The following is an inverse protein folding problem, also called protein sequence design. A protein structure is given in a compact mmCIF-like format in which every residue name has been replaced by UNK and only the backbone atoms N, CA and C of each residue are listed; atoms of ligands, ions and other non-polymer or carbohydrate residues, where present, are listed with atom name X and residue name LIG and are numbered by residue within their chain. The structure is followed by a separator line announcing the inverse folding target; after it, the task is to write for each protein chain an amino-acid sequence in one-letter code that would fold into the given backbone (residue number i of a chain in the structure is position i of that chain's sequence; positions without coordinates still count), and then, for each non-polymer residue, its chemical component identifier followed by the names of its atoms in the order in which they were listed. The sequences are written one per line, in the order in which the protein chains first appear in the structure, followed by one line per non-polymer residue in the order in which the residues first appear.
data_IF_159492705618
#
_entry.id   IF_159492705618
#
_cell.length_a   1.000
_cell.length_b   1.000
_cell.length_c   1.000
_cell.angle_alpha   90.00
_cell.angle_beta   90.00
_cell.angle_gamma   90.00
#
_symmetry.space_group_name_H-M   'P 1'
#
loop_
_entity.id
_entity.type
_entity.pdbx_description
1 polymer ?
#
# COMPACT_ATOMS: atom_id res chain seq x y z
N UNK A 1 -16.18 7.61 -3.21
CA UNK A 1 -15.84 7.52 -1.58
C UNK A 1 -14.50 7.45 -0.73
N UNK A 2 -14.01 7.99 0.36
CA UNK A 2 -12.79 7.64 0.47
C UNK A 2 -13.15 7.35 2.18
N UNK A 3 -12.66 6.57 3.07
CA UNK A 3 -12.25 5.84 4.08
C UNK A 3 -10.85 6.69 4.28
N UNK A 4 -10.87 7.30 5.42
CA UNK A 4 -9.42 8.02 6.49
C UNK A 4 -9.60 7.09 7.71
N UNK A 5 -8.20 6.66 8.54
CA UNK A 5 -8.38 6.45 9.96
C UNK A 5 -7.07 7.30 10.18
N UNK A 6 -7.62 8.64 11.55
CA UNK A 6 -7.06 9.29 11.77
C UNK A 6 -6.76 9.31 13.74
N UNK A 7 -6.19 10.27 14.25
CA UNK A 7 -5.58 10.47 15.66
C UNK A 7 -7.21 11.47 15.29
N UNK A 8 -8.09 11.48 16.62
CA UNK A 8 -8.56 12.42 17.40
C UNK A 8 -7.41 12.92 18.76
N UNK A 9 -8.46 14.04 18.84
CA UNK A 9 -7.87 15.18 19.56
C UNK A 9 -7.64 14.48 21.39
N UNK A 10 -8.01 13.33 21.32
CA UNK A 10 -7.33 12.14 22.54
C UNK A 10 -6.41 11.34 22.26
N UNK A 11 -6.08 11.43 20.82
CA UNK A 11 -5.00 10.31 20.28
C UNK A 11 -5.83 9.38 20.09
N UNK A 12 -6.82 8.54 20.60
CA UNK A 12 -7.85 7.87 20.18
C UNK A 12 -7.66 7.55 18.18
N UNK A 13 -7.92 6.52 17.70
CA UNK A 13 -7.96 6.41 16.46
C UNK A 13 -9.37 6.40 16.66
N UNK A 14 -9.64 7.17 15.25
CA UNK A 14 -11.24 7.47 14.66
C UNK A 14 -11.65 7.22 13.09
N UNK A 15 -12.35 6.57 12.95
CA UNK A 15 -12.59 6.45 11.15
C UNK A 15 -13.55 7.78 10.56
N UNK A 16 -13.02 8.40 9.43
CA UNK A 16 -14.35 9.48 8.81
C UNK A 16 -14.30 9.15 7.76
N UNK A 17 -15.51 9.87 7.21
CA UNK A 17 -15.40 10.36 5.18
C UNK A 17 -14.77 11.31 5.11
N UNK A 18 -13.64 11.38 4.14
CA UNK A 18 -12.78 12.52 3.59
C UNK A 18 -13.47 12.95 2.24
N UNK A 19 -13.94 14.05 2.08
CA UNK A 19 -14.07 15.07 1.56
C UNK A 19 -13.25 16.40 1.24
N UNK A 20 -12.50 16.11 0.48
CA UNK A 20 -11.81 17.33 -0.08
C UNK A 20 -10.20 17.07 1.49
N UNK A 21 -10.73 18.20 1.42
CA UNK A 21 -9.52 18.97 2.98
C UNK A 21 -10.37 18.81 4.42
N UNK A 22 -11.60 18.02 4.18
CA UNK A 22 -12.23 18.13 5.78
C UNK A 22 -12.63 16.57 5.79
N UNK A 23 -12.87 16.19 6.96
CA UNK A 23 -13.10 14.47 7.74
C UNK A 23 -14.23 14.72 8.06
N UNK A 24 -15.18 14.19 7.71
CA UNK A 24 -16.56 14.35 8.46
C UNK A 24 -16.20 12.62 9.95
N UNK A 25 -16.40 13.17 10.92
CA UNK A 25 -16.34 11.76 11.51
C UNK A 25 -17.26 11.04 11.54
N UNK A 26 -16.79 9.47 11.46
CA UNK A 26 -17.40 8.20 11.35
C UNK A 26 -17.23 7.77 12.91
N UNK A 27 -16.75 7.91 14.11
CA UNK A 27 -16.53 7.58 15.29
C UNK A 27 -15.13 6.97 15.36
N UNK A 28 -15.04 6.24 17.05
CA UNK A 28 -13.82 5.31 17.15
C UNK A 28 -13.86 4.19 15.73
N UNK A 29 -12.53 4.54 15.58
CA UNK A 29 -11.92 2.88 14.91
C UNK A 29 -11.48 1.73 15.05
N UNK A 30 -12.44 0.55 14.74
CA UNK A 30 -12.31 -0.70 15.54
C UNK A 30 -10.52 -1.20 15.57
N UNK A 31 -10.18 -2.05 15.95
CA UNK A 31 -8.42 -2.61 16.08
C UNK A 31 -8.36 -2.94 14.88
N UNK A 32 -9.10 -3.30 14.29
CA UNK A 32 -8.88 -4.10 12.74
C UNK A 32 -8.08 -2.98 11.81
N UNK A 33 -8.61 -1.47 12.16
CA UNK A 33 -8.65 -0.15 11.25
C UNK A 33 -9.70 -0.15 10.47
N UNK A 34 -10.20 0.40 9.07
CA UNK A 34 -10.64 0.58 8.24
C UNK A 34 -10.62 -1.06 7.38
N UNK A 35 -11.72 -2.21 7.55
CA UNK A 35 -11.59 -3.20 6.88
C UNK A 35 -12.24 -3.52 4.99
N UNK A 36 -12.62 -2.05 5.21
CA UNK A 36 -13.44 -2.14 3.43
C UNK A 36 -14.66 -2.84 3.15
N UNK A 37 -14.94 -3.24 4.74
CA UNK A 37 -16.32 -4.46 4.01
C UNK A 37 -17.46 -3.51 3.95
N UNK A 38 -18.66 -4.33 3.37
CA UNK A 38 -19.64 -3.27 3.12
C UNK A 38 -20.66 -2.38 4.22
N UNK A 39 -20.44 -3.30 5.49
CA UNK A 39 -20.56 -2.41 6.77
C UNK A 39 -20.14 -1.32 7.16
N UNK A 40 -18.29 -1.59 6.95
CA UNK A 40 -17.39 -0.44 6.76
C UNK A 40 -17.68 0.64 6.05
N UNK A 41 -17.97 0.24 4.89
CA UNK A 41 -18.37 1.30 3.74
C UNK A 41 -19.55 2.43 4.36
N UNK A 42 -20.54 1.32 4.39
CA UNK A 42 -22.23 2.27 5.32
C UNK A 42 -21.71 3.12 6.55
N UNK A 43 -20.93 2.65 7.34
CA UNK A 43 -20.46 3.61 8.32
C UNK A 43 -19.92 4.51 7.81
N UNK A 44 -19.14 4.59 6.78
CA UNK A 44 -18.68 6.11 6.27
C UNK A 44 -19.24 6.56 5.49
N UNK A 45 -20.71 5.99 4.51
CA UNK A 45 -21.33 6.94 4.00
C UNK A 45 -22.20 7.45 5.01
N UNK A 46 -22.73 6.71 5.97
CA UNK A 46 -23.70 7.51 6.97
C UNK A 46 -22.62 8.43 8.31
N UNK A 47 -21.50 8.70 7.85
CA UNK A 47 -20.75 9.24 8.58
C UNK A 47 -21.82 10.91 9.14
N UNK A 48 -21.76 12.09 10.11
CA UNK A 48 -22.48 12.42 10.80
C UNK A 48 -21.70 13.65 11.88
N UNK A 49 -20.72 13.30 12.12
CA UNK A 49 -20.18 14.09 12.97
C UNK A 49 -19.20 14.67 12.59
N UNK A 50 -18.72 15.46 13.65
CA UNK A 50 -18.05 16.97 13.66
C UNK A 50 -17.11 17.02 12.47
N UNK A 51 -16.87 17.94 11.59
CA UNK A 51 -16.08 17.94 10.90
C UNK A 51 -14.34 18.51 11.11
N UNK A 52 -13.56 17.91 10.91
CA UNK A 52 -12.04 17.62 11.15
C UNK A 52 -11.51 18.21 9.78
N UNK A 53 -10.48 19.31 9.97
CA UNK A 53 -9.52 19.47 8.97
C UNK A 53 -8.56 18.43 8.58
N UNK A 54 -8.06 18.23 7.38
CA UNK A 54 -7.15 17.07 7.27
C UNK A 54 -6.04 17.74 7.82
N UNK A 55 -5.43 18.41 8.19
CA UNK A 55 -4.23 19.69 8.42
C UNK A 55 -4.00 19.43 10.22
N UNK A 56 -5.38 19.29 10.57
CA UNK A 56 -5.19 19.40 11.89
C UNK A 56 -4.86 18.20 13.03
N UNK A 57 -4.89 16.95 11.68
CA UNK A 57 -4.56 15.49 12.81
C UNK A 57 -3.67 14.69 11.92
N UNK A 58 -3.17 13.89 12.77
CA UNK A 58 -2.43 12.73 12.04
C UNK A 58 -2.95 11.64 11.45
N UNK A 59 -3.27 11.62 9.92
CA UNK A 59 -3.50 10.75 9.52
C UNK A 59 -2.50 9.23 10.03
N UNK A 60 -3.35 7.79 10.02
CA UNK A 60 -2.89 6.90 10.34
C UNK A 60 -3.20 6.07 9.25
N UNK A 61 -2.37 5.06 9.22
CA UNK A 61 -2.26 3.76 7.98
C UNK A 61 -3.74 3.34 8.18
N UNK A 62 -4.54 3.22 6.93
CA UNK A 62 -5.95 2.80 7.27
C UNK A 62 -6.53 1.38 7.32
N UNK A 63 -5.94 0.91 7.34
CA UNK A 63 -6.23 -0.99 7.74
C UNK A 63 -4.77 -1.24 9.25
N UNK A 64 -5.20 -2.46 9.79
CA UNK A 64 -4.61 -3.23 10.13
C UNK A 64 -4.72 -4.71 9.80
N UNK A 65 -4.21 -4.87 8.58
CA UNK A 65 -4.42 -6.12 7.80
C UNK A 65 -3.84 -7.32 8.75
N UNK A 66 -4.29 -8.48 9.29
CA UNK A 66 -4.39 -9.80 9.61
C UNK A 66 -2.90 -10.09 8.34
N UNK A 67 -3.08 -9.98 7.19
CA UNK A 67 -1.84 -9.99 6.21
C UNK A 67 -2.03 -9.73 5.30
N UNK A 68 -0.85 -8.77 5.45
CA UNK A 68 0.09 -7.77 4.09
C UNK A 68 0.53 -8.49 3.03
N UNK A 69 0.01 -8.57 1.99
CA UNK A 69 1.03 -9.74 0.96
C UNK A 69 1.46 -9.14 0.05
N UNK A 70 2.48 -8.98 -0.60
CA UNK A 70 3.73 -8.34 -1.54
C UNK A 70 3.56 -9.03 -2.35
N UNK A 71 3.59 -9.01 -3.50
CA UNK A 71 3.99 -9.28 -4.98
C UNK A 71 5.02 -8.92 -5.75
N UNK A 72 5.41 -9.85 -5.72
CA UNK A 72 7.24 -9.65 -6.44
C UNK A 72 7.23 -9.59 -7.95
N UNK A 73 7.81 -8.97 -8.54
CA UNK A 73 7.82 -8.80 -10.06
C UNK A 73 6.54 -9.05 -10.85
N UNK A 74 5.67 -7.99 -10.50
CA UNK A 74 4.57 -8.22 -11.04
C UNK A 74 4.02 -6.93 -12.20
N UNK A 75 4.96 -5.90 -12.34
CA UNK A 75 4.97 -4.85 -14.34
C UNK A 75 5.92 -5.87 -15.27
N UNK A 76 5.28 -5.71 -16.26
CA UNK A 76 5.69 -5.51 -17.49
C UNK A 76 7.27 -4.78 -17.50
N UNK A 77 7.26 -3.65 -17.60
CA UNK A 77 7.73 -2.16 -17.01
C UNK A 77 8.93 -2.75 -16.36
N UNK A 78 8.73 -3.06 -15.32
CA UNK A 78 9.71 -3.57 -14.08
C UNK A 78 10.01 -4.88 -14.50
N UNK A 79 10.07 -5.77 -15.54
CA UNK A 79 10.70 -7.06 -15.48
C UNK A 79 11.74 -6.69 -16.81
N UNK A 80 11.16 -5.96 -17.80
CA UNK A 80 11.81 -5.34 -19.05
C UNK A 80 13.21 -4.64 -18.04
N UNK A 81 12.91 -3.56 -17.46
CA UNK A 81 14.22 -2.74 -17.04
C UNK A 81 15.28 -3.95 -15.90
N UNK A 82 14.58 -4.77 -15.32
CA UNK A 82 15.40 -6.20 -14.43
C UNK A 82 15.76 -6.88 -15.47
N UNK A 83 16.09 -7.33 -16.58
CA UNK A 83 16.15 -7.91 -17.24
C UNK A 83 15.76 -9.74 -16.47
N UNK A 84 14.68 -9.54 -15.59
CA UNK A 84 14.03 -10.68 -15.35
C UNK A 84 12.77 -11.36 -15.85
N UNK A 85 13.33 -12.93 -16.51
CA UNK A 85 11.95 -13.56 -16.85
C UNK A 85 11.05 -13.40 -16.17
N UNK A 86 9.53 -12.93 -16.96
CA UNK A 86 8.44 -13.05 -16.63
C UNK A 86 7.90 -14.10 -15.74
N UNK A 87 7.57 -14.43 -14.77
CA UNK A 87 7.17 -15.49 -13.89
C UNK A 87 6.03 -16.06 -14.17
N UNK A 88 5.97 -17.69 -14.39
CA UNK A 88 4.38 -18.23 -14.65
C UNK A 88 3.31 -18.61 -13.48
N UNK A 89 3.65 -18.06 -12.36
CA UNK A 89 2.82 -17.58 -11.25
C UNK A 89 2.61 -16.65 -10.76
N UNK A 90 2.32 -15.90 -9.52
CA UNK A 90 2.55 -14.69 -9.19
C UNK A 90 3.17 -15.39 -7.87
N UNK A 91 4.29 -14.58 -7.36
CA UNK A 91 5.50 -14.96 -6.24
C UNK A 91 5.24 -13.91 -5.26
N UNK A 92 4.95 -14.26 -4.32
CA UNK A 92 3.80 -14.32 -2.87
C UNK A 92 4.83 -13.84 -1.92
N UNK A 93 5.10 -12.83 -0.98
CA UNK A 93 5.59 -12.73 -0.06
C UNK A 93 4.79 -11.62 1.54
N UNK A 94 5.16 -11.76 2.93
CA UNK A 94 4.81 -11.86 3.37
C UNK A 94 5.27 -10.15 4.12
N UNK A 95 4.42 -8.92 4.12
CA UNK A 95 5.31 -7.69 4.95
C UNK A 95 4.29 -7.52 6.41
N UNK A 96 5.22 -7.68 7.71
CA UNK A 96 4.34 -7.50 8.30
C UNK A 96 3.70 -6.64 8.87
N UNK A 97 2.65 -6.58 9.66
CA UNK A 97 1.98 -5.10 10.14
C UNK A 97 2.66 -4.40 10.90
N UNK A 98 3.57 -4.56 11.83
CA UNK A 98 4.66 -3.78 12.54
C UNK A 98 5.91 -2.95 11.65
N UNK A 99 5.29 -3.47 10.48
CA UNK A 99 6.07 -1.94 9.48
C UNK A 99 5.37 -1.25 8.94
N UNK A 100 3.70 -1.44 9.23
CA UNK A 100 3.09 0.02 9.08
C UNK A 100 3.24 1.49 9.19
N UNK A 101 3.21 2.32 8.90
CA UNK A 101 2.76 3.71 9.14
C UNK A 101 2.16 4.44 7.97
N UNK A 102 1.61 5.23 8.82
CA UNK A 102 0.28 6.15 7.91
C UNK A 102 1.27 7.58 6.87
N UNK A 103 0.43 8.14 6.64
CA UNK A 103 0.34 9.57 5.86
C UNK A 103 1.57 10.36 6.89
N UNK A 104 2.38 10.86 6.35
CA UNK A 104 3.60 12.21 7.19
C UNK A 104 4.25 11.17 7.99
N UNK A 105 4.14 9.99 8.53
CA UNK A 105 5.01 9.41 9.48
C UNK A 105 5.99 9.27 8.68
N UNK A 106 7.52 8.77 9.54
CA UNK A 106 9.24 8.88 8.59
C UNK A 106 9.08 7.50 8.40
N UNK A 107 9.60 7.16 7.28
CA UNK A 107 10.50 5.46 7.10
C UNK A 107 11.84 5.95 7.91
N UNK A 108 11.89 5.38 8.57
CA UNK A 108 13.13 5.12 9.63
C UNK A 108 13.87 4.21 8.96
N UNK A 109 15.56 4.35 7.97
CA UNK A 109 16.13 3.55 7.70
C UNK A 109 17.00 3.22 8.85
N UNK A 110 17.33 1.28 9.59
CA UNK A 110 17.48 0.87 10.19
C UNK A 110 19.42 1.14 9.75
N UNK A 111 20.55 1.40 10.93
CA UNK A 111 22.00 1.36 10.52
C UNK A 111 23.09 0.61 9.93
N UNK A 112 22.70 -0.66 9.46
CA UNK A 112 22.98 -1.92 8.99
C UNK A 112 21.81 -1.77 7.52
N UNK A 113 21.04 -1.14 6.74
CA UNK A 113 20.77 -0.97 5.53
C UNK A 113 21.14 0.16 4.87
N UNK A 114 21.94 -0.23 4.01
CA UNK A 114 22.74 0.84 3.01
C UNK A 114 22.30 1.08 1.85
N UNK A 115 20.91 0.16 1.37
CA UNK A 115 20.63 0.16 0.02
C UNK A 115 19.11 -0.02 0.32
N UNK A 116 18.37 1.42 0.98
CA UNK A 116 16.98 1.22 1.09
C UNK A 116 16.29 2.13 -0.19
N UNK A 117 15.02 1.31 -0.66
CA UNK A 117 14.73 1.76 -1.88
C UNK A 117 13.49 1.69 -1.61
N UNK A 118 12.48 2.40 -2.42
CA UNK A 118 11.24 2.45 -2.68
C UNK A 118 10.43 1.91 -3.88
N UNK A 119 9.33 1.75 -3.63
CA UNK A 119 8.53 0.45 -4.49
C UNK A 119 7.21 1.20 -4.07
N UNK A 120 6.47 2.32 -4.86
CA UNK A 120 5.03 2.52 -5.26
C UNK A 120 4.20 1.41 -5.65
N UNK A 121 3.17 1.26 -4.70
CA UNK A 121 2.35 0.34 -5.07
C UNK A 121 1.19 0.68 -5.15
N UNK A 122 0.09 0.21 -6.00
CA UNK A 122 -1.46 0.20 -5.63
C UNK A 122 -1.90 -1.01 -4.46
N UNK A 123 -2.39 -0.70 -3.48
CA UNK A 123 -2.83 -1.19 -2.88
C UNK A 123 -4.48 -1.73 -2.78
N UNK A 124 -4.74 -3.07 -2.70
CA UNK A 124 -6.07 -3.60 -2.74
C UNK A 124 -6.15 -4.09 -1.43
N UNK A 125 -7.24 -3.45 -0.88
CA UNK A 125 -8.12 -3.74 0.41
C UNK A 125 -9.10 -5.06 0.54
N UNK A 126 -8.83 -5.62 0.51
CA UNK A 126 -10.17 -6.91 1.05
C UNK A 126 -11.46 -6.87 1.46
N UNK A 127 -12.63 -6.78 1.20
CA UNK A 127 -13.32 -6.02 1.54
C UNK A 127 -14.75 -7.48 1.92
N UNK A 128 -14.50 -8.29 1.35
CA UNK A 128 -14.99 -9.39 1.93
C UNK A 128 -14.41 -10.68 2.00
N UNK A 129 -14.87 -11.51 2.67
CA UNK A 129 -14.18 -12.97 3.31
C UNK A 129 -14.13 -13.79 1.92
N UNK A 130 -13.37 -14.77 1.07
CA UNK A 130 -12.61 -15.27 0.30
C UNK A 130 -12.17 -16.17 0.37
N UNK A 131 -12.29 -17.35 -0.29
CA UNK A 131 -11.32 -18.37 -0.14
C UNK A 131 -12.11 -19.08 -1.06
N UNK A 132 -10.78 -19.76 -2.46
CA UNK A 132 -11.16 -20.54 -3.58
C UNK A 132 -11.98 -19.49 -4.67
N UNK A 133 -11.62 -18.26 -4.66
CA UNK A 133 -12.50 -17.33 -5.41
C UNK A 133 -12.27 -18.16 -7.15
N UNK A 134 -13.26 -17.87 -7.65
CA UNK A 134 -13.35 -17.26 -9.15
C UNK A 134 -13.16 -16.12 -9.52
N UNK A 135 -13.66 -15.75 -10.66
CA UNK A 135 -13.41 -14.28 -11.05
C UNK A 135 -14.11 -13.23 -10.64
N UNK A 136 -15.15 -13.81 -10.74
CA UNK A 136 -16.06 -12.95 -10.43
C UNK A 136 -16.29 -12.41 -8.80
N UNK A 137 -16.37 -13.59 -7.78
CA UNK A 137 -16.04 -13.51 -6.15
C UNK A 137 -14.85 -12.48 -6.33
N UNK A 138 -13.97 -12.99 -6.75
CA UNK A 138 -12.49 -12.34 -6.46
C UNK A 138 -12.43 -11.20 -6.87
N UNK A 139 -13.28 -10.47 -7.69
CA UNK A 139 -13.24 -9.43 -8.27
C UNK A 139 -14.42 -8.54 -7.06
N UNK A 140 -15.59 -9.34 -6.53
CA UNK A 140 -16.40 -9.07 -5.59
C UNK A 140 -15.54 -8.35 -4.13
N UNK A 141 -14.62 -9.18 -3.98
CA UNK A 141 -14.11 -9.67 -2.71
C UNK A 141 -13.31 -7.85 -2.87
N UNK A 142 -12.54 -7.25 -3.51
CA UNK A 142 -12.18 -5.60 -3.24
C UNK A 142 -12.80 -5.04 -2.96
N UNK A 143 -12.78 -4.38 -1.50
CA UNK A 143 -13.37 -3.25 -0.85
C UNK A 143 -13.09 -2.13 -1.45
N UNK A 144 -11.70 -2.19 -1.30
CA UNK A 144 -10.99 -0.82 -1.90
C UNK A 144 -9.42 -0.60 -2.00
N UNK A 145 -9.07 0.58 -2.87
CA UNK A 145 -7.42 0.75 -3.18
C UNK A 145 -7.01 1.64 -2.40
N UNK A 146 -6.13 1.62 -1.74
CA UNK A 146 -5.04 2.75 -1.39
C UNK A 146 -3.87 2.81 -2.16
N UNK A 147 -3.13 4.00 -1.59
CA UNK A 147 -1.17 3.46 -2.23
C UNK A 147 -0.47 3.27 -0.81
N UNK A 148 -0.02 2.18 -1.35
CA UNK A 148 1.71 2.10 -0.72
C UNK A 148 3.02 1.50 -1.23
N UNK A 149 3.84 2.47 -0.34
CA UNK A 149 5.13 2.44 -0.56
C UNK A 149 5.79 0.79 0.24
N UNK A 150 6.19 -0.15 -0.84
CA UNK A 150 6.82 -1.26 -0.38
C UNK A 150 8.43 -1.83 -0.04
N UNK A 151 8.78 -0.48 0.79
CA UNK A 151 10.14 -0.03 0.70
C UNK A 151 11.01 -1.64 1.30
N UNK A 152 12.04 -1.26 0.95
CA UNK A 152 13.12 -2.34 0.24
C UNK A 152 14.55 -2.27 1.47
N UNK A 153 14.95 -2.84 2.20
CA UNK A 153 16.18 -3.03 2.35
C UNK A 153 17.07 -3.70 1.22
N UNK A 154 17.26 -3.67 0.29
CA UNK A 154 17.63 -3.87 -0.55
C UNK A 154 18.97 -5.03 0.09
N UNK A 155 19.88 -4.81 0.44
CA UNK A 155 20.91 -5.38 1.59
C UNK A 155 20.33 -6.68 1.83
N UNK A 156 19.30 -6.37 3.44
CA UNK A 156 18.96 -7.65 3.76
C UNK A 156 18.27 -8.41 2.84
N UNK A 157 17.45 -7.74 1.80
CA UNK A 157 16.45 -8.75 1.05
C UNK A 157 17.72 -9.93 -0.13
N UNK A 158 18.60 -9.11 -0.58
CA UNK A 158 19.22 -9.36 -1.84
C UNK A 158 21.45 -10.14 -1.27
N UNK A 159 21.78 -9.56 -0.27
CA UNK A 159 22.81 -10.17 0.04
C UNK A 159 22.93 -11.93 0.74
N UNK A 160 22.28 -12.72 0.81
CA UNK A 160 21.96 -14.00 1.42
C UNK A 160 21.67 -14.59 -0.15
N UNK A 161 22.07 -15.82 0.32
CA UNK A 161 22.14 -17.11 -1.14
C UNK A 161 20.89 -17.11 -1.58
N UNK A 162 20.05 -17.21 -0.42
CA UNK A 162 18.58 -17.86 0.20
C UNK A 162 17.21 -16.57 -0.48
N UNK A 163 18.01 -15.29 -0.43
CA UNK A 163 17.28 -13.74 -1.06
C UNK A 163 15.95 -13.60 0.47
N UNK A 164 16.16 -12.83 1.51
CA UNK A 164 15.06 -13.09 2.27
C UNK A 164 13.90 -11.93 2.40
N UNK A 165 13.25 -12.14 1.37
CA UNK A 165 12.61 -10.82 0.83
C UNK A 165 11.20 -10.32 2.07
N UNK A 166 10.76 -11.24 2.77
CA UNK A 166 9.87 -10.76 4.19
C UNK A 166 10.49 -10.26 5.32
N UNK A 167 11.82 -10.22 5.53
CA UNK A 167 12.91 -9.84 5.62
C UNK A 167 13.20 -8.41 5.66
N UNK A 168 14.02 -8.16 4.37
CA UNK A 168 13.70 -6.96 3.78
C UNK A 168 12.76 -5.91 3.40
N UNK A 169 11.61 -6.10 3.73
CA UNK A 169 10.47 -5.73 3.08
C UNK A 169 9.67 -5.44 3.89
N UNK A 170 10.16 -5.65 5.80
CA UNK A 170 9.45 -5.84 6.91
C UNK A 170 10.15 -4.95 7.88
N UNK A 171 10.75 -4.15 7.78
CA UNK A 171 11.79 -3.43 8.56
C UNK A 171 10.75 -2.17 9.26
N UNK A 172 10.43 -2.17 10.64
CA UNK A 172 9.82 -0.78 11.48
C UNK A 172 9.29 -0.11 10.44
N UNK A 173 8.75 0.92 9.99
CA UNK A 173 8.07 1.60 9.03
C UNK A 173 8.08 1.70 7.30
N UNK A 174 8.61 0.14 6.94
CA UNK A 174 8.91 0.00 5.75
C UNK A 174 7.71 -0.30 4.97
N UNK A 175 6.62 -0.21 5.30
CA UNK A 175 5.28 -0.42 4.48
C UNK A 175 4.42 0.93 4.82
N UNK A 176 4.63 2.43 4.43
CA UNK A 176 3.97 3.44 4.73
C UNK A 176 2.40 3.61 3.87
N UNK A 177 1.66 3.09 4.23
CA UNK A 177 0.13 2.93 3.37
C UNK A 177 -0.92 4.28 3.99
N UNK A 178 -1.58 4.30 2.42
CA UNK A 178 -2.72 5.73 2.65
C UNK A 178 -2.50 6.69 1.76
N UNK A 179 -2.81 7.98 2.24
CA UNK A 179 -3.37 8.51 2.94
C UNK A 179 -5.02 8.19 3.31
N UNK A 180 -5.93 7.43 2.57
CA UNK A 180 -7.07 7.04 2.30
C UNK A 180 -7.18 5.50 1.93
N UNK A 181 -7.84 5.16 2.05
CA UNK A 181 -9.04 3.79 1.09
C UNK A 181 -10.43 4.58 0.46
N UNK A 182 -9.69 4.19 -1.45
CA UNK A 182 -10.91 4.46 -2.13
C UNK A 182 -11.73 3.70 -2.24
N UNK A 183 -13.06 3.64 -2.46
CA UNK A 183 -14.15 2.64 -2.69
C UNK A 183 -13.94 2.26 -3.76
N UNK A 184 -13.80 0.67 -4.28
CA UNK A 184 -13.75 -0.07 -5.34
C UNK A 184 -14.58 -0.04 -6.53
N UNK A 185 -15.95 0.72 -6.18
CA UNK A 185 -17.01 0.40 -6.82
C UNK A 185 -17.05 1.64 -7.71
N UNK A 186 -17.15 0.49 -8.82
CA UNK A 186 -17.07 1.91 -10.21
C UNK A 186 -15.84 2.11 -10.58
N UNK A 187 -14.63 1.31 -10.28
CA UNK A 187 -13.32 1.50 -10.58
C UNK A 187 -12.75 0.29 -11.60
N UNK A 188 -12.13 1.34 -12.66
CA UNK A 188 -11.19 0.19 -13.45
C UNK A 188 -10.22 -0.59 -12.94
N UNK A 189 -10.40 -1.62 -12.45
CA UNK A 189 -8.90 -2.24 -11.66
C UNK A 189 -7.57 -1.82 -12.86
N UNK A 190 -8.24 -2.41 -13.94
CA UNK A 190 -7.30 -2.69 -14.87
C UNK A 190 -6.57 -1.71 -15.27
N UNK A 191 -6.84 -0.14 -15.26
CA UNK A 191 -6.98 1.55 -15.37
C UNK A 191 -6.58 2.28 -14.33
N UNK A 192 -5.86 1.93 -13.18
CA UNK A 192 -5.25 2.81 -12.19
C UNK A 192 -3.89 3.67 -12.56
N UNK A 193 -3.78 4.82 -12.71
CA UNK A 193 -2.83 5.82 -12.75
C UNK A 193 -1.74 5.45 -11.24
N UNK A 194 -0.47 5.01 -11.78
CA UNK A 194 0.39 5.57 -10.09
C UNK A 194 1.40 6.26 -10.68
N UNK A 195 2.32 6.97 -9.63
CA UNK A 195 3.94 7.75 -9.95
C UNK A 195 4.50 7.74 -8.17
N UNK A 196 5.20 8.04 -8.35
CA UNK A 196 6.80 7.48 -7.93
C UNK A 196 6.92 8.94 -7.38
N UNK A 197 7.10 9.78 -6.76
CA UNK A 197 8.37 10.79 -6.74
C UNK A 197 9.15 11.02 -5.50
N UNK A 198 10.25 10.98 -5.24
CA UNK A 198 11.25 10.95 -4.15
C UNK A 198 12.17 12.23 -4.76
N UNK A 199 11.46 13.39 -3.44
CA UNK A 199 11.94 14.65 -3.42
C UNK A 199 12.01 15.44 -4.51
N UNK A 200 10.58 15.29 -5.49
CA UNK A 200 10.33 15.95 -6.06
C UNK A 200 10.61 15.48 -7.80
N UNK A 201 11.28 14.36 -8.01
CA UNK A 201 11.99 13.82 -9.04
C UNK A 201 10.87 12.51 -9.41
N UNK A 202 10.23 12.78 -10.19
CA UNK A 202 9.53 11.63 -11.09
C UNK A 202 10.45 10.37 -10.94
N UNK A 203 10.30 9.40 -10.58
CA UNK A 203 10.76 8.04 -10.82
C UNK A 203 10.16 6.92 -11.31
N UNK A 204 8.96 7.09 -10.61
CA UNK A 204 8.32 5.64 -11.55
C UNK A 204 7.02 6.34 -12.26
N UNK A 205 6.71 5.72 -12.87
CA UNK A 205 5.14 6.14 -13.33
C UNK A 205 4.97 5.21 -14.21
N UNK A 206 3.30 5.24 -14.15
CA UNK A 206 2.84 3.67 -14.77
C UNK A 206 1.25 3.14 -14.46
N UNK A 207 0.71 2.36 -14.67
CA UNK A 207 -1.04 2.15 -14.76
C UNK A 207 -1.05 0.89 -14.68
N UNK A 208 -1.94 0.12 -14.07
CA UNK A 208 -2.39 -1.13 -13.73
C UNK A 208 -2.57 -2.02 -14.59
N UNK A 209 -2.61 -1.04 -15.95
CA UNK A 209 -2.78 -2.14 -17.34
C UNK A 209 -1.24 -3.16 -17.74
N UNK A 210 -0.43 -2.56 -16.97
CA UNK A 210 0.67 -3.36 -17.05
C UNK A 210 1.53 -4.20 -16.38
N UNK A 211 0.47 -4.61 -15.04
CA UNK A 211 0.30 -6.01 -14.24
C UNK A 211 0.63 -7.28 -15.09
N UNK A 212 1.65 -7.91 -14.91
CA UNK A 212 1.43 -9.04 -15.34
C UNK A 212 0.75 -9.95 -15.12
N UNK A 213 0.11 -10.02 -13.93
CA UNK A 213 -1.23 -10.65 -13.09
C UNK A 213 -1.80 -9.55 -12.70
N UNK A 214 -3.26 -10.14 -13.32
CA UNK A 214 -4.39 -8.58 -12.99
C UNK A 214 -4.29 -9.03 -11.17
N UNK A 215 -5.09 -7.83 -10.58
CA UNK A 215 -5.64 -8.03 -9.72
C UNK A 215 -6.30 -9.05 -9.23
N UNK A 216 -7.71 -9.09 -9.70
CA UNK A 216 -8.41 -10.57 -10.49
C UNK A 216 -7.36 -11.42 -9.60
N UNK A 217 -6.51 -12.25 -10.85
CA UNK A 217 -5.54 -13.22 -10.80
C UNK A 217 -4.90 -13.50 -9.45
N UNK A 218 -4.13 -12.13 -9.24
CA UNK A 218 -3.79 -12.29 -7.85
C UNK A 218 -4.58 -12.69 -6.12
N UNK A 219 -5.79 -12.33 -6.39
CA UNK A 219 -7.02 -12.87 -5.28
C UNK A 219 -7.20 -13.84 -5.89
N UNK A 220 -7.23 -14.56 -6.60
CA UNK A 220 -7.67 -16.02 -7.91
C UNK A 220 -6.53 -16.62 -6.75
N UNK A 221 -5.32 -16.47 -7.07
CA UNK A 221 -4.32 -17.26 -6.95
C UNK A 221 -3.88 -17.25 -4.79
N UNK A 222 -4.34 -16.20 -4.41
CA UNK A 222 -4.11 -15.77 -2.72
C UNK A 222 -5.01 -16.79 -2.35
N UNK A 223 -6.28 -16.72 -2.78
CA UNK A 223 -7.51 -17.55 -2.05
C UNK A 223 -7.60 -19.20 -2.41
N UNK A 224 -6.83 -19.31 -3.19
CA UNK A 224 -6.74 -21.08 -3.65
C UNK A 224 -6.08 -21.76 -2.52
N UNK A 225 -5.48 -21.07 -1.73
CA UNK A 225 -4.73 -21.85 -0.22
C UNK A 225 -4.87 -21.32 0.99
N UNK A 226 -5.45 -20.06 0.73
CA UNK A 226 -5.79 -19.51 1.64
C UNK A 226 -7.01 -18.26 2.04
N UNK A 227 -7.31 -18.62 3.77
CA UNK A 227 -8.82 -17.70 3.53
C UNK A 227 -8.03 -15.59 3.16
N UNK A 228 -8.80 -15.32 2.45
CA UNK A 228 -8.48 -13.78 2.79
C UNK A 228 -9.80 -13.23 3.70
N UNK A 229 -9.47 -12.38 4.12
CA UNK A 229 -10.44 -11.63 5.61
C UNK A 229 -10.74 -10.67 5.08
N UNK A 230 -11.73 -9.88 5.25
CA UNK A 230 -11.53 -7.88 5.51
C UNK A 230 -10.91 -7.63 5.94
N UNK A 231 -10.29 -6.06 5.57
CA UNK A 231 -9.12 -5.50 5.90
C UNK A 231 -7.74 -6.61 5.68
N UNK A 232 -7.76 -7.87 4.86
CA UNK A 232 -6.32 -7.82 4.89
C UNK A 232 -5.87 -7.12 3.29
N UNK A 233 -4.82 -6.83 3.44
CA UNK A 233 -3.61 -6.44 1.79
C UNK A 233 -3.04 -6.69 1.12
N UNK A 234 -2.95 -6.57 -0.37
CA UNK A 234 -2.55 -7.29 -1.20
C UNK A 234 -1.64 -6.03 -2.03
N UNK A 235 -0.12 -5.83 -1.53
CA UNK A 235 0.37 -4.86 -2.69
C UNK A 235 0.53 -5.52 -3.49
N UNK A 236 0.28 -4.79 -4.87
CA UNK A 236 0.05 -5.41 -6.57
C UNK A 236 1.17 -5.82 -7.19
N UNK A 237 2.77 -5.03 -6.36
CA UNK A 237 3.96 -4.94 -7.58
C UNK A 237 3.90 -3.43 -7.90
N UNK A 238 5.16 -2.91 -7.87
CA UNK A 238 6.07 -1.86 -8.16
C UNK A 238 5.90 -2.11 -9.51
N UNK A 239 6.01 -0.80 -10.18
CA UNK A 239 6.37 -0.66 -11.45
C UNK A 239 7.53 0.14 -11.76
N UNK A 240 8.30 -0.11 -13.34
CA UNK A 240 9.66 0.41 -13.35
C UNK A 240 10.09 1.51 -12.35
N UNK A 241 11.61 1.97 -12.37
CA UNK A 241 11.72 3.16 -12.06
C UNK A 241 12.51 2.84 -10.30
N UNK A 242 13.01 1.75 -10.11
CA UNK A 242 13.22 1.40 -8.44
C UNK A 242 14.50 1.83 -8.55
N UNK A 243 15.11 2.07 -7.01
CA UNK A 243 16.46 2.88 -7.48
C UNK A 243 17.70 1.98 -7.13
N UNK A 244 17.13 0.52 -7.06
CA UNK A 244 18.07 -0.40 -7.39
C UNK A 244 18.19 -0.74 -8.87
N UNK A 245 17.52 -0.37 -9.64
CA UNK A 245 18.15 -0.59 -11.35
C UNK A 245 18.69 0.21 -12.38
N UNK A 246 18.68 1.47 -10.85
CA UNK A 246 19.40 2.77 -11.80
C UNK A 246 20.43 2.72 -12.00
N UNK A 247 21.05 3.54 -12.84
CA UNK A 247 22.67 3.37 -13.26
C UNK A 247 22.94 5.13 -13.24
N UNK A 248 23.24 5.58 -12.16
CA UNK A 248 23.70 4.66 -11.03
C UNK A 248 22.68 4.72 -10.05
N UNK A 249 22.51 3.92 -9.02
CA UNK A 249 21.68 3.82 -7.70
C UNK A 249 20.98 4.68 -7.42
N UNK A 250 19.76 4.79 -7.27
CA UNK A 250 19.29 5.72 -6.63
C UNK A 250 18.52 4.99 -5.09
N UNK A 251 19.43 4.69 -4.03
CA UNK A 251 19.27 4.75 -2.82
C UNK A 251 18.19 5.47 -2.24
N UNK A 252 16.87 5.78 -1.16
CA UNK A 252 17.01 6.76 -0.07
C UNK A 252 17.63 7.14 0.88
N UNK A 253 17.63 8.28 0.88
CA UNK A 253 18.43 9.15 2.06
C UNK A 253 18.07 10.30 3.13
N UNK A 254 18.43 9.84 4.45
CA UNK A 254 17.80 11.16 5.16
C UNK A 254 17.45 12.67 4.90
N UNK A 255 16.01 12.90 4.66
CA UNK A 255 15.82 14.37 4.18
C UNK A 255 15.09 13.88 3.06
N UNK A 256 15.32 12.55 2.66
CA UNK A 256 14.64 12.44 1.06
C UNK A 256 12.84 12.44 1.86
N UNK A 257 12.14 12.98 0.81
CA UNK A 257 10.39 13.18 0.95
C UNK A 257 9.76 12.31 -0.29
N UNK A 258 9.21 10.63 0.08
CA UNK A 258 8.71 10.06 -1.16
C UNK A 258 7.52 10.00 -0.87
N UNK A 259 6.77 10.29 -2.30
CA UNK A 259 5.76 10.66 -2.59
C UNK A 259 4.72 9.60 -3.53
N UNK A 260 3.68 8.98 -3.26
CA UNK A 260 3.27 7.67 -4.06
C UNK A 260 2.04 8.21 -4.44
N UNK A 261 1.58 8.63 -5.32
CA UNK A 261 0.62 8.88 -5.92
C UNK A 261 -0.41 7.67 -6.70
N UNK A 262 -1.45 7.64 -6.29
CA UNK A 262 -2.17 6.57 -6.75
C UNK A 262 -3.86 7.37 -7.37
N UNK A 263 -4.18 7.09 -8.57
CA UNK A 263 -5.27 7.91 -9.25
C UNK A 263 -7.16 7.21 -8.17
N UNK A 264 -7.68 8.10 -8.39
CA UNK A 264 -8.97 8.14 -6.96
C UNK A 264 -8.57 7.97 -5.68
N UNK A 265 -7.35 7.64 -5.26
CA UNK A 265 -6.76 7.51 -3.09
C UNK A 265 -6.15 9.31 -3.15
N UNK A 266 -4.94 9.34 -4.27
CA UNK A 266 -4.38 10.57 -3.72
C UNK A 266 -2.98 10.47 -3.14
N UNK A 267 -2.27 11.37 -2.54
CA UNK A 267 -0.85 11.03 -2.37
C UNK A 267 -0.45 10.53 -1.04
N UNK A 268 -0.07 9.55 -1.03
CA UNK A 268 0.94 9.28 0.21
C UNK A 268 2.61 9.83 0.37
N UNK A 269 2.35 10.57 1.71
CA UNK A 269 3.28 11.26 1.61
C UNK A 269 4.05 10.65 2.94
N UNK A 270 6.12 10.56 2.70
CA UNK A 270 6.30 10.03 3.79
C UNK A 270 8.27 10.54 3.66
N UNK A 271 8.52 11.54 4.86
CA UNK A 271 9.86 11.62 5.01
C UNK A 271 10.48 10.52 5.47
N UNK A 272 11.90 10.55 4.69
CA UNK A 272 12.91 9.40 5.40
C UNK A 272 13.94 10.00 6.42
N UNK A 273 14.18 9.47 7.62
CA UNK A 273 14.68 9.40 8.37
C UNK A 273 16.12 8.27 8.65
N UNK A 274 16.60 8.76 9.64
CA UNK A 274 18.31 7.41 9.73
C UNK A 274 17.50 6.77 11.00
N UNK A 275 18.15 5.93 10.94
CA UNK A 275 17.94 5.29 12.81
C UNK A 275 18.74 6.20 13.52
N UNK A 276 18.67 6.63 15.10
CA UNK A 276 20.00 7.59 15.94
C UNK A 276 20.60 6.60 16.71
#
# INVERSE_FOLDING_TARGET
MKAVRYAGGDGAARLGRLEDCTIVDAGPAPGVGFDASPDAWQLIASASGPDVAVGDVRLLHPCVPRKLIGVGLNYRDHAEESELEIPSVPVLFAKWSSALVGHGDPIVVPREETRPDYEGEVAVVIGRRTYRADADAARAAVGGISALNDVSGRRAQLETPLRQFTLGKSFDTFAPMGPSVAAADGVDLAAIDIKTTVSGEELQSSNTRNLIFSIVELIQYASAGMTLEPGDVIATGTPGGVGDSRTPPRYLRAGDVVDVWVDGVGTLRNPVALET
#
